data_IF_242259305068
#
_entry.id   IF_242259305068
#
_cell.length_a   1.000
_cell.length_b   1.000
_cell.length_c   1.000
_cell.angle_alpha   90.00
_cell.angle_beta   90.00
_cell.angle_gamma   90.00
#
_symmetry.space_group_name_H-M   'P 1'
#
loop_
_entity.id
_entity.type
_entity.pdbx_description
1 polymer ?
#
# COMPACT_ATOMS: atom_id res chain seq x y z
N UNK A 1 -30.82 -2.41 4.62
CA UNK A 1 -29.42 -2.29 4.59
C UNK A 1 -29.62 -0.80 3.99
N UNK A 2 -28.20 -0.22 4.57
CA UNK A 2 -28.04 1.08 4.29
C UNK A 2 -26.73 1.17 3.33
N UNK A 3 -27.25 2.58 2.43
CA UNK A 3 -26.31 2.90 1.30
C UNK A 3 -24.71 2.60 1.59
N UNK A 4 -24.23 2.75 3.26
CA UNK A 4 -23.11 2.29 3.71
C UNK A 4 -22.42 1.19 3.66
N UNK A 5 -23.24 0.07 4.05
CA UNK A 5 -23.58 -1.55 3.98
C UNK A 5 -23.22 -1.75 2.43
N UNK A 6 -23.86 -1.15 1.94
CA UNK A 6 -23.84 -1.59 0.27
C UNK A 6 -22.45 -1.26 -0.35
N UNK A 7 -22.12 -0.04 -0.20
CA UNK A 7 -20.69 0.31 -1.13
C UNK A 7 -19.98 -0.38 0.06
N UNK A 8 -20.04 -0.87 1.79
CA UNK A 8 -18.69 -1.64 1.70
C UNK A 8 -18.46 -2.86 1.45
N UNK A 9 -19.96 -3.65 1.15
CA UNK A 9 -19.62 -5.06 0.91
C UNK A 9 -19.51 -5.16 -0.66
N UNK A 10 -19.93 -3.98 -2.00
CA UNK A 10 -18.51 -3.89 -3.06
C UNK A 10 -17.12 -3.40 -3.04
N UNK A 11 -17.17 -2.80 -2.14
CA UNK A 11 -15.39 -2.60 -2.16
C UNK A 11 -14.77 -3.78 -1.52
N UNK A 12 -15.13 -4.41 -0.40
CA UNK A 12 -14.56 -5.40 -0.14
C UNK A 12 -14.27 -6.82 -1.11
N UNK A 13 -15.65 -6.89 -1.98
CA UNK A 13 -15.51 -8.22 -2.39
C UNK A 13 -15.07 -7.66 -4.16
N UNK A 14 -14.26 -6.15 -4.80
CA UNK A 14 -14.17 -5.63 -5.57
C UNK A 14 -12.44 -6.02 -5.76
N UNK A 15 -11.95 -6.77 -6.84
CA UNK A 15 -10.62 -7.48 -6.67
C UNK A 15 -10.04 -6.42 -7.76
N UNK A 16 -10.17 -5.44 -8.66
CA UNK A 16 -10.05 -4.23 -9.21
C UNK A 16 -10.00 -3.28 -9.42
N UNK A 17 -9.09 -2.28 -8.87
CA UNK A 17 -9.25 -0.90 -8.99
C UNK A 17 -7.99 -0.39 -9.93
N UNK A 18 -8.74 0.86 -10.94
CA UNK A 18 -8.11 1.24 -11.88
C UNK A 18 -8.10 3.01 -11.81
N UNK A 19 -7.20 2.81 -11.80
CA UNK A 19 -7.08 5.01 -12.27
C UNK A 19 -8.45 5.66 -11.01
N UNK A 20 -8.11 5.78 -10.08
CA UNK A 20 -9.10 6.01 -8.76
C UNK A 20 -7.95 6.28 -7.77
N UNK A 21 -9.00 6.99 -6.45
CA UNK A 21 -8.04 7.58 -5.50
C UNK A 21 -8.82 6.03 -4.48
N UNK A 22 -7.89 5.74 -4.13
CA UNK A 22 -7.90 4.74 -2.41
C UNK A 22 -7.52 5.18 -1.62
N UNK A 23 -8.56 5.70 -0.60
CA UNK A 23 -8.28 5.94 0.72
C UNK A 23 -8.02 4.48 1.63
N UNK A 24 -6.76 4.39 2.07
CA UNK A 24 -6.42 3.21 2.98
C UNK A 24 -7.01 2.91 4.01
N UNK A 25 -7.56 4.09 4.80
CA UNK A 25 -8.23 3.57 6.17
C UNK A 25 -9.85 3.23 5.91
N UNK A 26 -10.56 4.12 4.78
CA UNK A 26 -11.76 3.36 4.35
C UNK A 26 -12.00 2.15 3.96
N UNK A 27 -10.88 1.46 2.94
CA UNK A 27 -10.49 0.47 2.41
C UNK A 27 -10.55 -0.29 3.68
N UNK A 28 -9.57 -0.44 4.73
CA UNK A 28 -9.25 -1.19 6.06
C UNK A 28 -10.27 -1.14 7.27
N UNK A 29 -11.40 0.27 6.87
CA UNK A 29 -12.65 -0.27 8.05
C UNK A 29 -13.88 -0.64 7.15
N UNK A 30 -13.97 -1.19 5.77
CA UNK A 30 -14.45 -1.98 5.42
C UNK A 30 -13.92 -3.33 5.30
N UNK A 31 -13.22 -3.83 5.29
CA UNK A 31 -12.84 -5.17 5.69
C UNK A 31 -12.97 -5.63 6.86
N UNK A 32 -12.34 -4.45 7.59
CA UNK A 32 -12.81 -5.15 9.15
C UNK A 32 -14.36 -5.11 9.48
N UNK A 33 -15.09 -4.45 9.02
CA UNK A 33 -16.42 -4.29 9.31
C UNK A 33 -16.94 -5.97 8.31
N UNK A 34 -16.34 -6.56 7.85
CA UNK A 34 -17.05 -7.73 7.28
C UNK A 34 -15.79 -8.51 7.62
N UNK A 35 -15.32 -8.75 8.75
CA UNK A 35 -14.44 -9.75 9.48
C UNK A 35 -12.86 -9.95 8.63
N UNK A 36 -12.83 -9.29 8.09
CA UNK A 36 -11.15 -9.53 7.35
C UNK A 36 -10.36 -8.29 7.77
N UNK A 37 -9.11 -8.60 8.51
CA UNK A 37 -8.45 -8.01 9.09
C UNK A 37 -6.67 -7.98 8.04
N UNK A 38 -6.94 -8.64 6.95
CA UNK A 38 -5.75 -8.46 5.81
C UNK A 38 -6.63 -8.01 4.42
N UNK A 39 -6.03 -7.55 3.58
CA UNK A 39 -6.88 -7.11 2.22
C UNK A 39 -6.41 -7.72 1.35
N UNK A 40 -6.87 -8.62 0.78
CA UNK A 40 -6.09 -10.07 -0.03
C UNK A 40 -6.82 -10.30 -1.44
N UNK A 41 -6.13 -10.55 -2.61
CA UNK A 41 -6.52 -10.82 -4.14
C UNK A 41 -7.10 -9.37 -4.55
N UNK A 42 -6.44 -8.54 -4.08
CA UNK A 42 -6.51 -7.09 -5.12
C UNK A 42 -5.48 -6.66 -5.33
N UNK A 43 -5.81 -6.33 -6.86
CA UNK A 43 -4.96 -5.92 -8.12
C UNK A 43 -5.50 -3.74 -8.44
N UNK A 44 -4.14 -3.09 -7.70
CA UNK A 44 -4.14 -1.47 -7.63
C UNK A 44 -3.60 -1.22 -9.09
N UNK A 45 -4.07 -0.34 -10.15
CA UNK A 45 -3.28 -0.63 -11.70
C UNK A 45 -4.18 0.97 -11.52
N UNK A 46 -2.79 2.14 -11.52
CA UNK A 46 -2.31 3.66 -12.05
C UNK A 46 -3.34 4.27 -10.88
N UNK A 47 -3.68 3.88 -9.88
CA UNK A 47 -4.11 3.95 -8.92
C UNK A 47 -3.30 5.30 -7.77
N UNK A 48 -3.92 6.19 -7.60
CA UNK A 48 -3.66 7.27 -6.63
C UNK A 48 -4.35 6.25 -4.78
N UNK A 49 -3.26 6.15 -3.85
CA UNK A 49 -2.84 5.33 -2.99
C UNK A 49 -2.68 6.25 -1.61
N UNK A 50 -3.87 6.15 -1.00
CA UNK A 50 -3.80 7.52 -0.04
C UNK A 50 -3.82 7.01 1.49
N UNK A 51 -3.18 7.55 2.61
CA UNK A 51 -3.06 7.63 3.65
C UNK A 51 -3.85 8.83 4.49
N UNK A 52 -3.58 9.28 5.39
CA UNK A 52 -2.42 8.21 6.18
C UNK A 52 -2.52 6.62 6.83
N UNK A 53 -1.39 6.28 6.82
CA UNK A 53 -1.56 4.65 6.56
C UNK A 53 0.03 4.52 6.95
N UNK A 54 -0.06 3.06 7.45
CA UNK A 54 1.50 2.12 7.55
C UNK A 54 0.93 0.90 6.67
N UNK A 55 1.46 0.53 5.54
CA UNK A 55 1.01 -0.42 4.92
C UNK A 55 2.11 -1.76 5.18
N UNK A 56 1.62 -2.84 5.49
CA UNK A 56 1.98 -4.28 5.66
C UNK A 56 2.17 -5.06 4.77
N UNK A 57 3.32 -5.43 4.03
CA UNK A 57 3.68 -6.23 2.69
C UNK A 57 3.88 -7.64 3.94
N UNK A 58 2.73 -8.95 3.77
CA UNK A 58 2.71 -9.99 4.79
C UNK A 58 3.29 -10.97 3.89
N UNK A 59 2.31 -11.37 2.79
CA UNK A 59 2.60 -11.96 1.45
C UNK A 59 2.02 -12.00 -0.01
N UNK A 60 2.96 -12.45 -0.54
CA UNK A 60 2.72 -12.00 -2.07
C UNK A 60 2.17 -10.62 -2.33
N UNK A 61 2.77 -9.71 -2.25
CA UNK A 61 2.75 -8.23 -2.52
C UNK A 61 3.68 -7.60 -3.09
N UNK A 62 3.53 -6.94 -4.48
CA UNK A 62 3.97 -6.60 -5.72
C UNK A 62 4.18 -5.07 -5.49
N UNK A 63 5.23 -4.26 -6.17
CA UNK A 63 5.13 -3.31 -6.44
C UNK A 63 5.97 -2.79 -7.91
N UNK A 64 4.74 -2.55 -8.74
CA UNK A 64 5.87 -2.43 -9.88
C UNK A 64 5.53 -1.00 -10.23
N UNK A 65 6.70 -0.58 -10.73
CA UNK A 65 6.40 1.14 -11.58
C UNK A 65 5.78 1.99 -10.41
N UNK A 66 5.51 1.90 -9.20
CA UNK A 66 5.13 2.32 -8.19
C UNK A 66 6.48 3.63 -7.93
N UNK A 67 5.11 4.90 -7.65
CA UNK A 67 5.91 5.97 -7.18
C UNK A 67 5.56 6.07 -5.48
N UNK A 68 6.59 6.07 -4.60
CA UNK A 68 6.67 5.63 -3.12
C UNK A 68 6.07 6.63 -2.50
N UNK A 69 6.19 7.99 -3.08
CA UNK A 69 5.69 9.52 -2.35
C UNK A 69 6.86 10.42 -2.10
N UNK A 70 6.52 11.58 -1.70
CA UNK A 70 7.70 12.42 -2.14
C UNK A 70 8.67 12.62 -0.32
N UNK A 71 9.42 12.36 -0.49
CA UNK A 71 11.10 12.40 0.62
C UNK A 71 12.26 12.59 -0.12
N UNK A 72 12.92 13.26 1.09
CA UNK A 72 14.50 13.65 0.48
C UNK A 72 15.14 12.14 0.78
N UNK A 73 15.15 11.31 1.96
CA UNK A 73 15.30 10.30 2.60
C UNK A 73 14.52 9.00 2.31
N UNK A 74 14.48 8.06 1.50
CA UNK A 74 13.55 6.80 1.42
C UNK A 74 13.88 6.55 2.55
N UNK A 75 14.62 5.95 3.71
CA UNK A 75 14.38 5.53 4.85
C UNK A 75 13.12 6.19 5.82
N UNK A 76 12.69 7.14 5.76
CA UNK A 76 11.68 8.30 6.36
C UNK A 76 10.68 7.58 6.03
N UNK A 77 10.05 6.88 4.96
CA UNK A 77 9.20 5.58 4.83
C UNK A 77 9.08 4.41 4.81
N UNK A 78 10.00 3.98 5.90
CA UNK A 78 10.06 2.69 6.20
C UNK A 78 9.92 2.64 7.81
N UNK A 79 9.45 1.52 8.03
CA UNK A 79 9.29 1.20 9.54
C UNK A 79 9.81 -0.04 10.20
N UNK A 80 10.64 -0.41 10.78
CA UNK A 80 11.11 -1.47 11.33
C UNK A 80 10.55 -1.95 13.22
N UNK A 81 9.54 -3.13 12.72
CA UNK A 81 8.67 -3.14 14.22
C UNK A 81 9.84 -3.37 15.06
N UNK A 82 9.93 -3.09 16.38
CA UNK A 82 10.38 -3.29 17.52
C UNK A 82 10.37 -4.80 18.10
N UNK A 83 9.21 -5.16 17.89
CA UNK A 83 8.04 -6.35 18.60
C UNK A 83 8.43 -7.96 17.18
N UNK A 84 7.73 -8.77 17.95
CA UNK A 84 7.20 -9.95 16.96
C UNK A 84 6.06 -10.17 16.15
N UNK A 85 5.30 -8.69 16.38
CA UNK A 85 4.04 -8.35 16.08
C UNK A 85 3.52 -6.79 15.19
N UNK A 86 3.23 -6.77 14.66
CA UNK A 86 2.97 -5.32 13.79
C UNK A 86 1.60 -5.14 14.22
N UNK A 87 1.05 -3.87 14.82
CA UNK A 87 -0.61 -3.61 15.46
C UNK A 87 -0.53 -2.24 15.12
N UNK A 88 -1.70 -1.76 14.37
CA UNK A 88 -2.23 -0.58 14.33
C UNK A 88 -1.88 -0.45 12.58
N UNK A 89 -1.21 -1.49 11.52
CA UNK A 89 -1.20 -1.24 10.32
C UNK A 89 -2.13 -1.23 9.73
N UNK A 90 -2.16 -1.72 7.96
CA UNK A 90 -3.11 -2.43 6.89
C UNK A 90 -2.27 -3.36 6.37
N UNK A 91 -2.50 -4.76 6.36
CA UNK A 91 -1.89 -5.87 6.10
C UNK A 91 -2.40 -5.98 4.59
N UNK A 92 -1.89 -6.50 3.71
CA UNK A 92 -2.00 -6.90 2.45
C UNK A 92 -1.22 -8.59 2.29
N UNK A 93 -2.26 -9.38 1.65
CA UNK A 93 -1.57 -10.35 0.87
C UNK A 93 -2.26 -10.75 -0.32
N UNK A 94 -1.41 -10.86 -1.02
CA UNK A 94 -1.61 -11.70 -2.55
C UNK A 94 -2.03 -10.25 -3.59
N UNK A 95 -1.61 -9.38 -3.58
CA UNK A 95 -1.95 -7.71 -3.76
C UNK A 95 -0.88 -7.24 -4.61
N UNK A 96 -0.98 -6.57 -5.81
CA UNK A 96 -0.36 -5.97 -6.47
C UNK A 96 -0.97 -4.21 -7.14
N UNK A 97 0.15 -3.60 -6.89
CA UNK A 97 0.30 -1.88 -7.52
C UNK A 97 0.97 -2.15 -8.44
N UNK A 98 0.39 -1.83 -9.32
CA UNK A 98 0.92 -1.67 -10.73
C UNK A 98 1.10 0.23 -11.37
N UNK A 99 1.99 0.48 -11.20
CA UNK A 99 2.16 2.07 -11.70
C UNK A 99 0.99 3.14 -10.58
N UNK A 100 0.85 2.84 -9.84
CA UNK A 100 0.44 3.43 -8.37
C UNK A 100 1.07 4.47 -7.81
N UNK A 101 0.57 5.29 -7.53
CA UNK A 101 1.57 6.45 -6.83
C UNK A 101 0.89 6.47 -5.39
N UNK A 102 1.70 6.12 -4.11
CA UNK A 102 1.89 6.56 -2.59
C UNK A 102 1.46 8.07 -2.47
N UNK A 103 1.04 8.72 -1.47
CA UNK A 103 0.71 10.19 -0.79
C UNK A 103 0.57 9.75 0.94
N UNK A 104 1.57 9.89 1.67
CA UNK A 104 1.20 9.77 3.04
C UNK A 104 1.42 8.33 4.04
N UNK A 105 1.92 7.36 2.82
CA UNK A 105 1.95 6.11 3.36
C UNK A 105 3.45 5.94 3.88
N UNK A 106 3.19 5.39 4.60
CA UNK A 106 4.70 4.18 4.94
C UNK A 106 4.41 2.97 4.91
N UNK A 107 5.55 2.31 4.83
CA UNK A 107 5.77 0.67 4.42
C UNK A 107 6.67 0.41 5.54
N UNK A 108 6.04 -1.17 5.75
CA UNK A 108 6.82 -1.84 6.48
C UNK A 108 6.73 -3.46 6.38
N UNK A 109 7.27 -4.73 6.96
CA UNK A 109 6.95 -5.55 6.20
C UNK A 109 8.20 -6.71 7.01
N UNK A 110 8.55 -8.11 6.07
CA UNK A 110 9.72 -8.68 6.24
C UNK A 110 10.97 -8.08 5.63
N UNK A 111 11.72 -7.42 6.16
CA UNK A 111 13.64 -8.02 5.31
C UNK A 111 13.98 -7.69 4.39
N UNK A 112 13.41 -8.77 3.68
CA UNK A 112 13.90 -8.58 2.52
C UNK A 112 12.97 -7.57 1.50
N UNK A 113 11.51 -7.56 1.79
CA UNK A 113 10.62 -6.58 1.02
C UNK A 113 10.78 -5.07 1.52
N UNK A 114 11.48 -4.81 2.82
CA UNK A 114 11.97 -3.40 3.20
C UNK A 114 13.40 -3.19 2.19
N UNK A 115 14.28 -4.06 2.07
CA UNK A 115 15.44 -4.55 0.90
C UNK A 115 14.83 -3.59 -0.58
N UNK A 116 14.30 -4.04 -1.28
CA UNK A 116 13.43 -4.51 -2.48
C UNK A 116 12.76 -2.68 -2.64
N UNK A 117 12.29 -2.44 -1.55
CA UNK A 117 11.84 -1.28 -1.44
C UNK A 117 12.65 0.12 -1.86
N UNK A 118 13.70 0.01 -0.92
CA UNK A 118 14.56 0.31 -0.38
C UNK A 118 15.97 0.53 -2.25
N UNK A 119 16.16 -0.27 -2.76
CA UNK A 119 16.85 -0.63 -4.39
C UNK A 119 15.77 -0.10 -5.27
N UNK A 120 14.33 -0.14 -5.33
CA UNK A 120 13.57 0.37 -5.73
C UNK A 120 13.44 2.10 -6.04
N UNK A 121 13.29 3.06 -4.63
CA UNK A 121 13.41 4.20 -4.91
C UNK A 121 14.80 4.54 -5.11
N UNK A 122 15.85 3.98 -4.64
CA UNK A 122 16.89 4.18 -5.02
C UNK A 122 17.26 4.69 -6.64
N UNK A 123 17.24 3.36 -7.79
CA UNK A 123 16.95 3.39 -8.68
C UNK A 123 15.93 4.39 -9.34
N UNK A 124 14.94 5.11 -8.97
CA UNK A 124 14.06 5.65 -9.79
C UNK A 124 14.21 7.06 -9.42
N UNK A 125 15.44 7.37 -8.10
CA UNK A 125 16.36 9.15 -8.32
C UNK A 125 17.31 9.07 -8.88
N UNK A 126 17.87 7.90 -9.09
CA UNK A 126 18.85 8.01 -10.48
C UNK A 126 18.53 8.17 -11.63
N UNK A 127 17.16 8.15 -12.44
CA UNK A 127 16.82 8.42 -13.65
C UNK A 127 16.58 9.99 -13.25
N UNK A 128 15.94 10.16 -12.36
CA UNK A 128 15.82 12.00 -12.44
C UNK A 128 16.77 12.43 -12.54
N UNK A 129 18.03 11.99 -11.99
CA UNK A 129 19.53 12.82 -12.17
C UNK A 129 20.08 13.14 -13.46
N UNK A 130 19.67 12.84 -14.28
CA UNK A 130 20.24 13.28 -16.12
C UNK A 130 19.37 14.26 -16.55
N UNK A 131 19.00 15.42 -16.19
CA UNK A 131 18.54 16.71 -16.54
C UNK A 131 18.91 17.95 -15.40
N UNK A 132 19.98 18.29 -15.14
CA UNK A 132 20.29 19.47 -14.32
C UNK A 132 21.75 20.41 -14.62
#
# INVERSE_FOLDING_TARGET
MSADEAFGRELVARTEFTRESIWLPILAVHHMNAGQTVITGKTFTECLIEGPAVMVAIQDVSLDGCNMGVTTDPMNLMYKPLGEKIIGAIGFSDCRFIRCRFVQVGFTGPEPFLLELADSMNASAGENGVGA
#
